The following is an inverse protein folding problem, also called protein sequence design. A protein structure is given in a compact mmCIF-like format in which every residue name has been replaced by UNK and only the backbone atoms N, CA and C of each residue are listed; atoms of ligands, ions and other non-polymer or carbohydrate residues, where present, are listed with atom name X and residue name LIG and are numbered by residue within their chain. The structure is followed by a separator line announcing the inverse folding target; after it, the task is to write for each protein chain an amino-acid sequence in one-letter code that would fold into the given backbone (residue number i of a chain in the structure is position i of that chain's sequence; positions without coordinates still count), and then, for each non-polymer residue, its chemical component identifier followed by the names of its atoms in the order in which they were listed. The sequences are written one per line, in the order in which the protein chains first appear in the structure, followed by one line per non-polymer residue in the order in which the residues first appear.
data_IF_786907516703
#
_entry.id   IF_786907516703
#
_cell.length_a   1.000
_cell.length_b   1.000
_cell.length_c   1.000
_cell.angle_alpha   90.00
_cell.angle_beta   90.00
_cell.angle_gamma   90.00
#
_symmetry.space_group_name_H-M   'P 1'
#
loop_
_entity.id
_entity.type
_entity.pdbx_description
1 polymer ?
#
# COMPACT_ATOMS: atom_id res chain seq x y z
N UNK A 1 -17.77 23.55 -9.10
CA UNK A 1 -16.38 23.97 -10.02
C UNK A 1 -16.91 23.14 -10.90
N UNK A 2 -17.18 23.68 -12.50
CA UNK A 2 -17.24 22.91 -13.47
C UNK A 2 -16.64 23.80 -14.62
N UNK A 3 -15.70 22.92 -15.36
CA UNK A 3 -14.39 23.84 -16.07
C UNK A 3 -15.40 23.89 -17.67
N UNK A 4 -14.76 25.41 -18.02
CA UNK A 4 -15.32 25.70 -19.04
C UNK A 4 -15.68 24.88 -20.55
N UNK A 5 -15.13 23.86 -20.17
CA UNK A 5 -14.85 22.49 -21.54
C UNK A 5 -15.76 21.24 -20.75
N UNK A 6 -16.83 21.50 -20.11
CA UNK A 6 -17.70 20.33 -19.82
C UNK A 6 -17.25 18.89 -19.37
N UNK A 7 -15.55 18.95 -19.50
CA UNK A 7 -14.79 17.60 -18.76
C UNK A 7 -14.48 17.91 -17.49
N UNK A 8 -15.55 17.10 -16.54
CA UNK A 8 -14.83 16.80 -15.15
C UNK A 8 -13.58 16.62 -14.89
N UNK A 9 -12.59 16.85 -14.86
CA UNK A 9 -11.11 16.68 -14.75
C UNK A 9 -11.48 16.54 -12.55
N UNK A 10 -10.29 15.64 -12.48
CA UNK A 10 -10.04 15.77 -11.02
C UNK A 10 -8.85 15.99 -10.61
N UNK A 11 -8.23 17.37 -9.48
CA UNK A 11 -7.37 17.53 -9.24
C UNK A 11 -6.69 16.41 -7.96
N UNK A 12 -5.85 15.37 -8.33
CA UNK A 12 -6.07 14.77 -7.00
C UNK A 12 -4.06 14.37 -7.25
N UNK A 13 -3.90 14.38 -6.13
CA UNK A 13 -2.82 14.08 -4.91
C UNK A 13 -2.56 13.09 -4.51
N UNK A 14 -2.15 12.07 -4.11
CA UNK A 14 -1.29 10.55 -3.61
C UNK A 14 -2.41 10.45 -2.40
N UNK A 15 -2.57 11.37 -1.22
CA UNK A 15 -3.29 11.44 -0.33
C UNK A 15 -4.68 11.49 -0.40
N UNK A 16 -5.32 12.04 -1.51
CA UNK A 16 -6.78 11.98 -2.12
C UNK A 16 -7.02 10.39 -2.51
N UNK A 17 -6.26 9.93 -3.03
CA UNK A 17 -6.28 8.22 -3.79
C UNK A 17 -6.58 7.62 -2.29
N UNK A 18 -6.15 7.90 -1.15
CA UNK A 18 -6.29 7.00 0.18
C UNK A 18 -7.34 7.04 0.47
N UNK A 19 -8.44 8.08 -0.01
CA UNK A 19 -9.60 8.45 0.92
C UNK A 19 -10.94 7.67 0.47
N UNK A 20 -11.37 6.82 1.45
CA UNK A 20 -12.35 5.76 1.37
C UNK A 20 -13.64 6.72 0.67
N UNK A 21 -13.88 8.12 0.85
CA UNK A 21 -14.94 8.45 0.39
C UNK A 21 -14.67 8.65 -1.32
N UNK A 22 -13.13 9.15 -1.79
CA UNK A 22 -13.09 9.66 -3.00
C UNK A 22 -12.89 8.35 -4.05
N UNK A 23 -11.84 7.64 -3.65
CA UNK A 23 -11.25 6.53 -4.71
C UNK A 23 -11.26 4.92 -4.10
N UNK A 24 -11.94 3.93 -4.76
CA UNK A 24 -11.11 3.03 -4.36
C UNK A 24 -10.34 1.98 -5.48
N UNK A 25 -9.42 1.24 -4.70
CA UNK A 25 -8.80 0.50 -5.58
C UNK A 25 -9.41 -0.75 -6.34
N UNK A 26 -9.08 -1.00 -7.07
CA UNK A 26 -9.38 -1.64 -8.49
C UNK A 26 -9.25 -2.93 -7.90
N UNK A 27 -10.42 -3.83 -7.88
CA UNK A 27 -10.43 -5.14 -6.83
C UNK A 27 -9.65 -6.05 -7.29
N UNK A 28 -8.61 -6.00 -8.80
CA UNK A 28 -7.46 -7.14 -8.92
C UNK A 28 -6.22 -6.33 -8.20
N UNK A 29 -6.06 -4.95 -8.67
CA UNK A 29 -5.39 -3.98 -7.62
C UNK A 29 -5.24 -4.46 -6.01
N UNK A 30 -6.87 -4.51 -5.43
CA UNK A 30 -6.77 -4.44 -4.06
C UNK A 30 -6.36 -6.00 -3.62
N UNK A 31 -6.55 -6.92 -4.07
CA UNK A 31 -5.99 -8.24 -4.03
C UNK A 31 -4.59 -8.13 -4.03
N UNK A 32 -3.50 -7.40 -5.20
CA UNK A 32 -2.45 -7.43 -5.44
C UNK A 32 -1.41 -6.78 -3.87
N UNK A 33 -2.42 -5.27 -3.89
CA UNK A 33 -1.86 -5.33 -2.13
C UNK A 33 -2.31 -5.88 -1.15
N UNK A 34 -3.17 -6.46 -0.78
CA UNK A 34 -3.44 -7.66 0.26
C UNK A 34 -2.29 -8.75 -0.09
N UNK A 35 -2.36 -9.36 -1.06
CA UNK A 35 -1.67 -10.46 -1.12
C UNK A 35 0.37 -10.02 -0.64
N UNK A 36 0.77 -8.68 -0.87
CA UNK A 36 1.75 -8.31 -1.00
C UNK A 36 1.95 -8.63 0.70
N UNK A 37 0.99 -7.33 1.06
CA UNK A 37 1.26 -7.52 3.12
C UNK A 37 1.20 -8.74 3.71
N UNK A 38 0.94 -9.92 3.27
CA UNK A 38 0.66 -10.94 3.42
C UNK A 38 2.22 -11.73 2.98
N UNK A 39 2.54 -11.47 1.96
CA UNK A 39 4.17 -11.73 1.59
C UNK A 39 4.86 -11.54 2.73
N UNK A 40 4.63 -10.07 2.64
CA UNK A 40 5.73 -9.06 3.49
C UNK A 40 5.70 -9.50 5.30
N UNK A 41 4.60 -9.73 5.74
CA UNK A 41 4.41 -10.47 6.69
C UNK A 41 4.75 -11.98 7.12
N UNK A 42 4.76 -12.51 6.23
CA UNK A 42 5.90 -14.44 6.16
C UNK A 42 6.77 -14.05 5.92
N UNK A 43 7.18 -12.94 5.19
CA UNK A 43 8.84 -12.77 5.17
C UNK A 43 9.74 -12.05 6.48
N UNK A 44 8.80 -11.10 6.75
CA UNK A 44 9.21 -10.86 8.26
C UNK A 44 9.22 -11.63 9.43
N UNK A 45 8.02 -12.95 9.79
CA UNK A 45 8.21 -14.19 10.40
C UNK A 45 9.47 -15.05 10.04
N UNK A 46 9.67 -15.02 8.85
CA UNK A 46 10.88 -15.90 8.22
C UNK A 46 11.99 -15.36 8.74
N UNK A 47 12.28 -14.31 8.25
CA UNK A 47 13.55 -13.59 8.99
C UNK A 47 13.95 -13.96 10.45
N UNK A 48 12.73 -13.38 11.13
CA UNK A 48 12.76 -13.90 12.69
C UNK A 48 13.10 -15.15 13.34
N UNK A 49 12.60 -16.12 12.51
CA UNK A 49 12.95 -17.60 12.77
C UNK A 49 14.29 -17.58 12.25
N UNK A 50 14.56 -17.25 11.33
CA UNK A 50 15.62 -17.61 10.64
C UNK A 50 17.42 -16.94 11.70
N UNK A 51 17.01 -15.61 12.49
CA UNK A 51 17.51 -15.23 13.65
C UNK A 51 17.80 -16.17 14.73
N UNK A 52 16.44 -16.14 15.26
CA UNK A 52 16.39 -17.01 16.36
C UNK A 52 17.71 -18.63 16.00
N UNK A 53 17.03 -19.40 15.36
CA UNK A 53 17.91 -19.91 14.64
C UNK A 53 19.58 -20.07 14.63
N UNK A 54 20.06 -19.07 13.84
CA UNK A 54 20.92 -18.77 13.73
C UNK A 54 21.62 -18.29 15.03
N UNK A 55 21.21 -17.87 16.03
CA UNK A 55 21.46 -17.48 17.49
C UNK A 55 21.70 -18.72 18.47
N UNK A 56 20.37 -19.43 17.98
CA UNK A 56 20.32 -20.94 18.85
C UNK A 56 21.85 -21.62 17.88
N UNK A 57 22.56 -21.65 16.82
CA UNK A 57 23.34 -22.35 16.48
C UNK A 57 24.64 -21.96 17.08
N UNK A 58 24.89 -20.30 17.11
CA UNK A 58 26.40 -19.65 16.96
C UNK A 58 26.27 -20.43 18.87
N UNK A 59 25.43 -20.10 20.04
CA UNK A 59 25.48 -20.63 21.27
C UNK A 59 25.66 -22.24 21.15
N UNK A 60 24.91 -23.06 20.29
CA UNK A 60 25.64 -24.18 20.51
C UNK A 60 26.88 -24.36 20.00
N UNK A 61 27.56 -23.65 19.02
CA UNK A 61 29.19 -23.91 18.42
C UNK A 61 29.67 -23.53 19.29
N UNK A 62 29.70 -21.94 20.21
CA UNK A 62 30.26 -21.61 21.09
C UNK A 62 30.06 -22.73 22.34
N UNK A 63 29.06 -23.35 23.14
CA UNK A 63 29.58 -24.22 24.04
C UNK A 63 30.18 -26.02 23.32
N UNK A 64 30.74 -26.25 21.66
CA UNK A 64 31.40 -26.91 21.29
C UNK A 64 32.53 -26.49 21.40
N UNK A 65 33.23 -25.23 21.28
CA UNK A 65 34.75 -24.94 21.35
C UNK A 65 35.16 -24.70 22.56
N UNK A 66 33.98 -24.65 23.30
CA UNK A 66 34.54 -24.37 25.07
C UNK A 66 34.31 -25.77 25.66
N UNK A 67 33.88 -26.74 25.44
CA UNK A 67 34.72 -27.51 26.35
C UNK A 67 35.76 -28.40 25.27
N UNK A 68 35.87 -28.02 23.94
CA UNK A 68 37.78 -28.78 23.31
C UNK A 68 38.44 -27.93 23.77
N UNK A 69 38.71 -26.51 24.41
CA UNK A 69 39.52 -26.28 25.12
C UNK A 69 39.87 -26.62 26.31
N UNK A 70 39.00 -27.74 27.03
CA UNK A 70 39.49 -28.05 28.45
C UNK A 70 39.99 -29.99 27.92
N UNK A 71 39.61 -30.39 26.73
CA UNK A 71 40.74 -31.49 26.83
C UNK A 71 41.34 -31.10 25.56
N UNK A 72 42.67 -31.47 25.62
CA UNK A 72 43.48 -31.59 25.20
C UNK A 72 44.74 -30.71 24.27
N UNK A 73 46.05 -31.04 24.33
CA UNK A 73 46.89 -30.66 24.38
C UNK A 73 48.36 -30.72 23.56
N UNK A 74 47.84 -31.26 22.69
CA UNK A 74 48.52 -32.26 21.85
C UNK A 74 48.12 -32.32 20.01
N UNK A 75 47.50 -31.62 19.33
CA UNK A 75 47.12 -31.35 17.88
C UNK A 75 46.59 -30.52 17.25
N UNK A 76 46.55 -29.31 17.94
CA UNK A 76 45.28 -28.11 17.72
C UNK A 76 46.33 -26.99 17.00
N UNK A 77 46.69 -27.12 16.16
CA UNK A 77 47.61 -25.82 15.48
C UNK A 77 46.47 -25.69 13.87
N UNK A 78 46.74 -26.99 13.09
CA UNK A 78 46.35 -27.18 11.84
C UNK A 78 45.12 -27.17 11.66
N UNK A 79 43.44 -27.81 12.35
CA UNK A 79 42.41 -27.37 12.27
C UNK A 79 41.65 -26.34 12.85
N UNK A 80 42.71 -25.24 13.79
CA UNK A 80 42.02 -24.32 14.26
C UNK A 80 42.11 -23.12 13.19
N UNK A 81 43.09 -23.24 12.46
CA UNK A 81 43.51 -22.11 10.90
C UNK A 81 41.90 -22.12 10.16
N UNK A 82 41.50 -24.01 9.77
CA UNK A 82 40.68 -24.32 8.82
C UNK A 82 39.27 -23.71 9.17
N UNK A 83 38.97 -23.70 10.40
CA UNK A 83 37.59 -23.58 10.75
C UNK A 83 37.92 -22.21 11.57
N UNK A 84 38.45 -21.37 11.50
CA UNK A 84 38.37 -19.81 11.56
C UNK A 84 38.50 -19.45 9.88
N UNK A 85 38.92 -19.51 9.21
CA UNK A 85 38.94 -19.53 7.72
C UNK A 85 37.46 -19.88 7.42
N UNK A 86 36.62 -21.06 7.93
CA UNK A 86 35.41 -20.89 7.02
C UNK A 86 34.32 -20.37 7.89
N UNK A 87 34.10 -19.88 8.76
CA UNK A 87 33.18 -19.12 9.53
C UNK A 87 33.59 -17.56 9.04
N UNK A 88 34.91 -16.94 8.90
CA UNK A 88 34.98 -15.62 7.87
C UNK A 88 34.39 -15.93 6.99
N UNK A 89 34.11 -16.97 5.70
CA UNK A 89 33.95 -16.99 4.56
C UNK A 89 32.40 -17.13 4.94
N UNK A 90 32.05 -17.99 5.39
CA UNK A 90 30.59 -17.68 6.19
C UNK A 90 29.96 -16.47 6.75
N UNK A 91 30.70 -15.74 7.24
CA UNK A 91 30.58 -14.29 7.74
C UNK A 91 30.28 -13.48 6.48
N UNK A 92 31.22 -13.26 5.66
CA UNK A 92 31.45 -13.00 4.35
C UNK A 92 30.34 -12.63 3.02
N UNK A 93 29.75 -14.48 2.91
CA UNK A 93 28.58 -14.80 2.39
C UNK A 93 27.47 -14.61 2.55
N UNK A 94 27.41 -14.60 3.96
CA UNK A 94 25.84 -13.56 4.90
C UNK A 94 25.59 -12.37 4.59
N UNK A 95 26.85 -11.60 4.39
CA UNK A 95 26.78 -9.74 4.45
C UNK A 95 26.24 -9.27 3.20
N UNK A 96 27.28 -10.14 2.10
CA UNK A 96 26.78 -10.24 0.32
C UNK A 96 25.40 -10.22 0.61
N UNK A 97 24.60 -11.63 0.50
CA UNK A 97 23.21 -11.75 1.03
C UNK A 97 22.29 -10.95 1.75
N UNK A 98 22.62 -10.24 2.86
CA UNK A 98 21.77 -9.64 3.48
C UNK A 98 22.13 -8.24 2.58
N UNK A 99 23.29 -7.67 1.82
CA UNK A 99 23.12 -6.32 0.97
C UNK A 99 22.36 -6.58 -0.60
N UNK A 100 22.13 -7.71 -0.84
CA UNK A 100 21.46 -7.79 -1.98
C UNK A 100 20.35 -8.02 -1.65
N UNK A 101 19.87 -8.46 -0.09
CA UNK A 101 18.29 -8.79 0.22
C UNK A 101 17.80 -7.33 0.11
N UNK A 102 18.50 -6.04 0.90
CA UNK A 102 18.77 -4.80 1.27
C UNK A 102 18.00 -4.15 -0.15
N UNK A 103 18.87 -4.42 -1.53
CA UNK A 103 18.71 -3.71 -2.08
C UNK A 103 17.11 -3.79 -3.02
N UNK A 104 17.16 -5.32 -2.85
CA UNK A 104 16.00 -5.59 -3.32
C UNK A 104 14.80 -5.07 -2.47
N UNK A 105 14.87 -4.71 -1.50
CA UNK A 105 13.53 -3.99 -0.42
C UNK A 105 13.36 -2.88 -0.33
N UNK A 106 14.33 -2.08 -0.52
CA UNK A 106 14.52 -0.83 -1.24
C UNK A 106 13.61 -0.38 -2.58
N UNK A 107 14.14 -1.17 -3.59
CA UNK A 107 12.77 -1.20 -4.98
C UNK A 107 11.25 -1.19 -5.19
N UNK A 108 11.11 -1.80 -3.87
CA UNK A 108 9.50 -2.63 -3.43
C UNK A 108 8.89 -1.34 -3.00
N UNK A 109 9.90 -0.77 -2.04
CA UNK A 109 8.65 0.06 -0.96
C UNK A 109 8.77 1.50 -1.55
N UNK A 110 9.22 2.08 -2.64
CA UNK A 110 8.51 3.37 -3.43
C UNK A 110 6.93 2.58 -3.96
N UNK A 111 6.46 1.29 -4.46
CA UNK A 111 5.53 1.20 -4.80
C UNK A 111 4.28 0.62 -4.46
N UNK A 112 3.89 0.72 -2.98
CA UNK A 112 3.38 -0.54 -2.27
C UNK A 112 2.05 0.19 -2.00
N UNK A 113 1.71 1.11 -2.86
CA UNK A 113 0.10 1.63 -3.31
C UNK A 113 -0.52 0.88 -4.14
N UNK A 114 -1.51 0.94 -4.40
CA UNK A 114 -2.48 0.31 -5.21
C UNK A 114 -2.01 1.44 -6.58
N UNK A 115 -1.69 0.81 -7.91
CA UNK A 115 -1.66 2.10 -8.90
C UNK A 115 -2.75 2.33 -9.72
N UNK A 116 -3.91 1.26 -9.82
CA UNK A 116 -5.55 1.45 -10.74
C UNK A 116 -6.70 1.73 -9.30
N UNK A 117 -7.21 2.92 -9.92
CA UNK A 117 -8.63 3.21 -8.39
C UNK A 117 -9.53 3.51 -9.78
N UNK A 118 -10.52 3.39 -8.79
CA UNK A 118 -11.97 3.81 -9.42
C UNK A 118 -12.57 4.80 -8.58
N UNK A 119 -13.20 5.25 -9.38
CA UNK A 119 -14.09 6.24 -8.52
C UNK A 119 -15.13 6.05 -8.11
N UNK A 120 -15.63 6.36 -6.26
CA UNK A 120 -16.71 6.27 -5.80
C UNK A 120 -17.84 6.11 -6.95
N UNK A 121 -18.72 5.69 -6.74
CA UNK A 121 -20.25 5.80 -7.39
C UNK A 121 -21.02 7.31 -6.98
N UNK A 122 -20.76 7.48 -6.30
CA UNK A 122 -21.39 8.89 -5.55
C UNK A 122 -21.15 10.03 -6.38
N UNK A 123 -19.88 9.96 -6.98
CA UNK A 123 -19.79 11.03 -8.45
C UNK A 123 -20.92 11.13 -9.16
N UNK A 124 -20.97 9.81 -9.95
CA UNK A 124 -21.58 9.38 -10.83
C UNK A 124 -23.09 9.68 -10.52
N UNK A 125 -23.71 9.79 -9.73
CA UNK A 125 -25.09 10.17 -9.06
C UNK A 125 -25.56 11.41 -9.07
N UNK A 126 -24.26 12.02 -8.52
CA UNK A 126 -23.85 13.35 -7.95
C UNK A 126 -24.21 14.56 -9.46
N UNK A 127 -23.54 13.79 -10.33
CA UNK A 127 -23.71 14.40 -12.21
C UNK A 127 -24.81 13.95 -12.86
N UNK A 128 -25.55 12.82 -12.43
CA UNK A 128 -27.14 12.67 -13.05
C UNK A 128 -27.99 13.49 -12.26
N UNK A 129 -28.00 14.03 -10.83
CA UNK A 129 -29.02 15.00 -10.04
C UNK A 129 -28.51 16.23 -10.43
N UNK A 130 -27.07 16.61 -11.21
CA UNK A 130 -26.91 17.94 -11.40
C UNK A 130 -27.59 18.01 -12.34
N UNK A 131 -27.54 17.29 -13.71
CA UNK A 131 -28.08 17.38 -15.05
C UNK A 131 -29.68 17.47 -14.95
N UNK A 132 -30.31 16.96 -14.31
CA UNK A 132 -31.76 16.93 -13.54
C UNK A 132 -32.21 17.88 -13.03
N UNK A 133 -31.58 18.45 -12.13
CA UNK A 133 -31.88 19.95 -11.15
C UNK A 133 -31.37 21.14 -12.24
N UNK A 134 -30.15 20.68 -13.04
CA UNK A 134 -30.29 21.67 -13.98
C UNK A 134 -31.69 21.64 -15.32
N UNK A 135 -32.32 21.13 -15.30
CA UNK A 135 -33.32 20.81 -16.33
C UNK A 135 -34.38 21.23 -16.13
N UNK A 136 -35.03 20.38 -14.62
CA UNK A 136 -35.92 21.61 -13.29
C UNK A 136 -35.81 23.18 -13.42
N UNK A 137 -34.36 23.57 -13.20
CA UNK A 137 -34.17 24.71 -12.99
C UNK A 137 -34.63 25.69 -14.36
N UNK A 138 -34.43 25.15 -15.40
CA UNK A 138 -34.68 26.01 -17.07
C UNK A 138 -36.20 25.56 -16.85
N UNK A 139 -36.95 24.63 -16.32
CA UNK A 139 -38.69 24.31 -17.21
C UNK A 139 -39.03 25.41 -16.09
N UNK A 140 -38.54 25.65 -14.99
CA UNK A 140 -39.29 26.66 -13.62
C UNK A 140 -39.29 27.86 -14.10
N UNK A 141 -37.94 28.14 -14.82
CA UNK A 141 -37.39 29.29 -15.17
C UNK A 141 -38.48 30.10 -16.59
N UNK A 142 -38.53 28.87 -16.93
CA UNK A 142 -39.66 29.14 -18.10
C UNK A 142 -41.23 29.06 -18.00
N UNK A 143 -41.47 28.30 -16.79
CA UNK A 143 -42.99 28.29 -16.27
C UNK A 143 -43.06 29.96 -15.45
N UNK A 144 -41.92 30.64 -14.96
CA UNK A 144 -42.41 31.22 -13.50
C UNK A 144 -42.00 32.83 -15.02
N UNK A 145 -41.69 32.91 -15.86
CA UNK A 145 -41.23 33.41 -17.15
C UNK A 145 -43.08 33.85 -17.98
N UNK A 146 -43.74 32.80 -17.69
CA UNK A 146 -45.02 32.87 -18.56
C UNK A 146 -46.17 33.47 -17.23
N UNK A 147 -46.92 34.59 -17.77
CA UNK A 147 -47.46 35.35 -16.65
C UNK A 147 -48.74 34.65 -16.65
N UNK A 148 -49.25 33.60 -17.66
CA UNK A 148 -50.78 32.50 -17.72
C UNK A 148 -50.53 31.89 -16.75
N UNK A 149 -49.12 31.01 -15.52
CA UNK A 149 -49.33 30.34 -14.89
C UNK A 149 -49.16 30.72 -13.46
N UNK A 150 -49.89 32.30 -13.36
CA UNK A 150 -49.76 32.78 -11.73
C UNK A 150 -51.05 32.81 -11.74
N UNK A 151 -51.79 32.57 -10.47
CA UNK A 151 -53.11 32.57 -10.17
C UNK A 151 -53.68 34.22 -10.60
N UNK A 152 -54.50 34.50 -11.26
CA UNK A 152 -54.90 35.72 -10.99
C UNK A 152 -55.95 36.06 -9.82
N UNK A 153 -55.99 37.04 -9.23
CA UNK A 153 -56.74 37.42 -7.65
C UNK A 153 -58.43 37.45 -8.43
N UNK A 154 -59.42 37.14 -7.67
CA UNK A 154 -61.06 36.90 -7.99
C UNK A 154 -61.63 38.47 -7.99
N UNK A 155 -62.05 38.87 -9.01
CA UNK A 155 -62.42 39.68 -9.65
C UNK A 155 -63.53 39.75 -9.40
N UNK A 156 -64.71 39.64 -8.05
CA UNK A 156 -65.54 39.36 -7.66
C UNK A 156 -65.91 40.73 -6.69
N UNK A 157 -66.52 41.77 -7.20
CA UNK A 157 -67.04 42.87 -6.32
C UNK A 157 -68.05 42.25 -5.34
N UNK A 158 -67.97 43.10 -4.11
CA UNK A 158 -68.98 42.66 -3.02
C UNK A 158 -70.35 42.58 -3.68
#
# INVERSE_FOLDING_TARGET
MITPNNKDFFYICSGHLTDRGFCQPEADEAKRVADQKKQEELDREIEAVKKEYEEKQKLKREKRKGKDKEKDKEKDKEAKTKEEDEDKQDEKAKDDKIKELSKTKEQTQTELGPRIFQLNKNFYQMRLDKLRNAEIAKRNRERLNNPANFPSVPSGNP
#
